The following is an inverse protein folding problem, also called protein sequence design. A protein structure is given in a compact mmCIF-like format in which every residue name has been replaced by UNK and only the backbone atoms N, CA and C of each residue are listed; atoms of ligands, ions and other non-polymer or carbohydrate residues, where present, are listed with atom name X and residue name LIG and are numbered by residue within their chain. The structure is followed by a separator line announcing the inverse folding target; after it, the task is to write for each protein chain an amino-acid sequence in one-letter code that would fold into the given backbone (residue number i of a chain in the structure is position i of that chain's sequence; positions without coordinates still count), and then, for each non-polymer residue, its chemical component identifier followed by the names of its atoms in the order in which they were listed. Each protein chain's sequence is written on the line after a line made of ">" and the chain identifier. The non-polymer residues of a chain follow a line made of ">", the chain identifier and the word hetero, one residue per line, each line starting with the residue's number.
data_IF_375738099044
#
_entry.id   IF_375738099044
#
_cell.length_a   1.000
_cell.length_b   1.000
_cell.length_c   1.000
_cell.angle_alpha   90.00
_cell.angle_beta   90.00
_cell.angle_gamma   90.00
#
_symmetry.space_group_name_H-M   'P 1'
#
loop_
_entity.id
_entity.type
_entity.pdbx_description
1 polymer ?
#
# COMPACT_ATOMS: atom_id res chain seq x y z
N UNK A 1 5.49 2.85 -19.06
CA UNK A 1 6.71 2.39 -18.39
C UNK A 1 7.96 2.16 -19.09
N UNK A 2 9.18 2.47 -18.96
CA UNK A 2 10.93 2.79 -19.75
C UNK A 2 11.10 1.12 -19.68
N UNK A 3 10.85 0.23 -18.56
CA UNK A 3 11.35 -1.38 -18.42
C UNK A 3 10.22 -1.92 -18.99
N UNK A 4 9.84 -2.08 -20.23
CA UNK A 4 8.45 -2.86 -20.05
C UNK A 4 9.19 -4.58 -20.05
N UNK A 5 10.01 -4.83 -20.03
CA UNK A 5 10.58 -6.07 -20.04
C UNK A 5 10.48 -6.75 -18.39
N UNK A 6 10.14 -5.86 -17.28
CA UNK A 6 9.90 -6.23 -16.19
C UNK A 6 8.52 -5.26 -15.88
N UNK A 7 7.98 -5.67 -17.27
CA UNK A 7 6.19 -4.91 -16.26
C UNK A 7 5.34 -6.04 -16.10
N UNK A 8 4.39 -5.93 -15.49
CA UNK A 8 3.56 -6.79 -15.06
C UNK A 8 2.00 -6.19 -15.12
N UNK A 9 1.50 -6.66 -16.74
CA UNK A 9 0.20 -5.99 -16.91
C UNK A 9 -1.21 -6.60 -16.56
N UNK A 10 -0.81 -7.64 -15.98
CA UNK A 10 -2.12 -8.25 -15.88
C UNK A 10 -2.32 -8.35 -13.91
N UNK A 11 -4.08 -7.39 -14.17
CA UNK A 11 -4.61 -7.12 -12.74
C UNK A 11 -4.45 -7.99 -11.46
N UNK A 12 -4.42 -9.44 -12.03
CA UNK A 12 -4.72 -10.16 -10.85
C UNK A 12 -2.82 -10.70 -10.37
N UNK A 13 -1.99 -10.81 -11.23
CA UNK A 13 -0.64 -10.48 -10.87
C UNK A 13 -0.12 -9.03 -9.95
N UNK A 14 -0.40 -8.10 -10.51
CA UNK A 14 -0.33 -6.69 -9.70
C UNK A 14 -1.18 -7.04 -8.22
N UNK A 15 -2.16 -7.53 -8.24
CA UNK A 15 -2.52 -7.93 -6.88
C UNK A 15 -2.28 -8.77 -5.82
N UNK A 16 -1.95 -9.76 -6.59
CA UNK A 16 -0.96 -10.83 -5.92
C UNK A 16 0.68 -9.86 -5.53
N UNK A 17 0.92 -8.97 -5.84
CA UNK A 17 1.78 -8.38 -5.41
C UNK A 17 2.13 -7.31 -4.48
N UNK A 18 1.38 -6.70 -4.65
CA UNK A 18 0.22 -6.06 -3.36
C UNK A 18 -0.18 -7.06 -2.42
N UNK A 19 -0.48 -8.25 -2.09
CA UNK A 19 -1.10 -9.45 -0.90
C UNK A 19 0.15 -9.71 -0.46
N UNK A 20 1.71 -9.58 -1.13
CA UNK A 20 3.29 -10.09 -0.65
C UNK A 20 4.05 -9.00 -0.02
N UNK A 21 3.66 -7.45 0.25
CA UNK A 21 4.01 -6.47 0.68
C UNK A 21 3.29 -6.52 2.45
N UNK A 22 4.60 -6.31 2.78
CA UNK A 22 4.00 -5.99 4.28
C UNK A 22 3.95 -4.31 4.95
N UNK A 23 4.35 -3.73 3.82
CA UNK A 23 3.98 -2.08 4.40
C UNK A 23 3.97 -1.33 3.01
N UNK A 24 2.95 0.06 3.00
CA UNK A 24 2.68 0.55 2.12
C UNK A 24 3.53 1.96 2.29
N UNK A 25 4.26 2.49 1.67
CA UNK A 25 4.79 4.01 1.03
C UNK A 25 3.49 5.10 0.62
N UNK A 26 2.99 5.71 1.49
CA UNK A 26 2.24 6.58 1.20
C UNK A 26 2.68 8.29 1.26
N UNK A 27 2.27 8.86 -0.19
CA UNK A 27 3.15 10.29 -0.59
C UNK A 27 2.31 11.52 -0.68
N UNK A 28 1.84 11.81 0.67
CA UNK A 28 0.51 13.23 1.21
C UNK A 28 1.13 14.95 -0.19
N UNK A 29 0.50 15.21 -0.83
CA UNK A 29 0.91 16.67 -0.98
C UNK A 29 1.00 17.36 0.47
N UNK A 30 2.07 18.52 0.32
CA UNK A 30 2.24 19.20 1.81
C UNK A 30 2.43 20.64 1.01
N UNK A 31 1.42 21.09 1.23
CA UNK A 31 1.60 22.95 0.45
C UNK A 31 2.57 23.54 0.91
N UNK A 32 2.91 23.49 2.42
CA UNK A 32 4.32 24.19 3.18
C UNK A 32 5.56 23.27 2.89
N UNK A 33 5.77 22.61 2.23
CA UNK A 33 6.95 22.53 1.60
C UNK A 33 7.34 21.72 0.40
N UNK A 34 8.60 21.93 -0.22
CA UNK A 34 8.82 21.64 -1.47
C UNK A 34 8.91 20.50 -1.75
N UNK A 35 8.74 18.94 -0.85
CA UNK A 35 8.53 17.65 -0.95
C UNK A 35 7.03 17.60 -0.84
N UNK A 36 6.57 16.43 -1.12
CA UNK A 36 5.69 15.41 -0.39
C UNK A 36 5.80 14.75 1.13
N UNK A 37 4.98 14.87 1.84
CA UNK A 37 5.40 13.90 2.90
C UNK A 37 4.58 12.64 3.00
N UNK A 38 6.07 11.99 3.17
CA UNK A 38 5.64 10.53 3.19
C UNK A 38 5.56 9.75 4.36
N UNK A 39 4.79 8.97 4.53
CA UNK A 39 4.45 7.83 5.05
C UNK A 39 4.77 6.34 5.58
N UNK A 40 4.96 5.25 5.69
CA UNK A 40 4.92 4.36 5.94
C UNK A 40 3.59 3.48 6.78
N UNK A 41 2.96 2.90 5.90
CA UNK A 41 1.79 2.00 6.38
C UNK A 41 1.79 0.70 6.46
N UNK A 42 0.86 -0.13 7.48
CA UNK A 42 0.10 -1.47 7.30
C UNK A 42 -0.79 -1.17 6.69
N UNK A 43 -0.77 -2.06 6.08
CA UNK A 43 -2.49 -2.05 5.18
C UNK A 43 -3.41 -3.59 5.04
N UNK A 44 -4.00 -3.40 4.32
CA UNK A 44 -5.40 -4.51 3.64
C UNK A 44 -5.33 -4.34 2.76
N UNK A 45 -5.92 -4.75 1.56
CA UNK A 45 -6.80 -4.80 0.05
C UNK A 45 -7.52 -5.98 0.06
N UNK A 46 -8.69 -4.57 -0.24
CA UNK A 46 -10.37 -5.45 -1.09
C UNK A 46 -10.33 -5.15 -2.19
N UNK A 47 -10.29 -6.35 -3.05
CA UNK A 47 -10.63 -6.17 -3.84
C UNK A 47 -12.52 -6.58 -4.95
N UNK A 48 -12.51 -5.18 -5.29
CA UNK A 48 -14.01 -4.91 -5.96
C UNK A 48 -14.42 -5.68 -7.31
N UNK A 49 -15.53 -5.67 -7.70
CA UNK A 49 -15.85 -5.58 -8.68
C UNK A 49 -15.47 -4.34 -9.47
N UNK A 50 -15.53 -3.42 -9.23
CA UNK A 50 -15.48 -1.85 -9.57
C UNK A 50 -14.23 -1.04 -9.46
N UNK A 51 -13.33 -1.76 -8.74
CA UNK A 51 -12.41 -0.83 -7.54
C UNK A 51 -11.59 -1.53 -6.91
N UNK A 52 -10.50 -1.29 -6.96
CA UNK A 52 -8.69 -2.04 -5.49
C UNK A 52 -9.11 -0.90 -4.24
N UNK A 53 -9.30 -1.64 -2.87
CA UNK A 53 -8.98 -0.75 -2.08
C UNK A 53 -8.00 -1.18 -0.89
N UNK A 54 -7.14 0.07 -0.73
CA UNK A 54 -6.48 -0.56 0.52
C UNK A 54 -6.78 0.43 1.72
N UNK A 55 -7.18 -0.01 3.08
CA UNK A 55 -7.45 -0.11 4.31
C UNK A 55 -6.15 0.16 4.92
N UNK A 56 -6.22 1.40 5.47
CA UNK A 56 -5.02 1.94 6.23
C UNK A 56 -5.44 2.48 7.93
N UNK A 57 -4.66 2.54 8.74
CA UNK A 57 -5.06 3.30 9.94
C UNK A 57 -3.97 3.76 10.87
N UNK A 58 -3.73 4.91 11.31
CA UNK A 58 -3.01 6.22 12.22
C UNK A 58 -3.89 5.93 13.25
N UNK A 59 -3.00 7.01 14.43
CA UNK A 59 -3.90 8.03 15.51
C UNK A 59 -4.62 9.13 14.73
N UNK A 60 -5.49 9.30 15.68
CA UNK A 60 -6.45 10.59 15.03
C UNK A 60 -6.42 12.15 15.68
N UNK A 61 -4.89 11.98 15.40
CA UNK A 61 -4.22 13.04 15.22
C UNK A 61 -2.81 13.43 14.50
N UNK A 62 -2.24 14.50 14.18
CA UNK A 62 -1.09 14.42 13.00
C UNK A 62 -0.89 15.16 11.95
N UNK A 63 0.03 15.61 11.47
CA UNK A 63 -0.31 16.01 10.06
C UNK A 63 -0.33 15.54 8.97
N UNK A 64 -0.45 13.82 8.77
CA UNK A 64 -1.25 13.34 7.93
C UNK A 64 -2.66 13.77 7.17
N UNK A 65 -3.27 13.88 8.94
CA UNK A 65 -4.90 14.00 8.73
C UNK A 65 -5.38 15.55 8.24
N UNK A 66 -4.37 16.67 8.43
CA UNK A 66 -4.50 17.88 8.36
C UNK A 66 -4.36 18.10 6.69
N UNK A 67 -2.83 17.35 6.16
CA UNK A 67 -2.96 17.06 4.75
C UNK A 67 -4.14 16.55 4.00
N UNK A 68 -4.44 15.38 4.28
CA UNK A 68 -5.90 14.74 3.90
C UNK A 68 -7.14 15.31 3.45
N UNK A 69 -7.09 15.62 5.01
CA UNK A 69 -8.20 16.63 4.44
C UNK A 69 -8.46 17.91 4.09
N UNK A 70 -7.17 18.45 3.54
CA UNK A 70 -7.01 19.92 2.52
C UNK A 70 -7.00 19.19 0.87
N UNK A 71 -5.99 17.71 0.21
CA UNK A 71 -6.29 17.28 -0.39
C UNK A 71 -5.98 15.56 -0.16
N UNK A 72 -6.95 14.54 -0.48
CA UNK A 72 -7.18 13.07 -0.80
C UNK A 72 -6.44 12.83 -1.57
N UNK A 73 -5.51 13.19 -2.47
CA UNK A 73 -4.98 12.73 -3.38
C UNK A 73 -3.64 12.49 -3.00
N UNK A 74 -3.43 11.32 -3.17
CA UNK A 74 -2.13 10.18 -3.08
C UNK A 74 -1.93 9.39 -4.18
N UNK A 75 -0.37 9.34 -3.73
CA UNK A 75 0.32 8.20 -4.25
C UNK A 75 0.94 7.45 -3.61
N UNK A 76 0.90 6.78 -3.92
CA UNK A 76 2.09 5.28 -3.33
C UNK A 76 2.92 4.47 -4.14
N UNK A 77 3.89 3.64 -3.08
CA UNK A 77 5.03 2.88 -3.55
C UNK A 77 4.60 1.67 -2.27
N UNK A 78 4.68 0.56 -3.25
CA UNK A 78 5.51 -0.82 -2.11
C UNK A 78 6.26 -1.51 -3.01
N UNK A 79 7.16 -2.90 -2.24
CA UNK A 79 8.44 -3.78 -2.56
C UNK A 79 8.16 -4.68 -2.07
N UNK A 80 8.29 -5.50 -2.33
CA UNK A 80 8.76 -6.96 -2.03
C UNK A 80 9.50 -8.03 -2.81
N UNK A 81 9.81 -9.02 -2.42
CA UNK A 81 10.80 -10.50 -2.55
C UNK A 81 12.40 -9.92 -3.06
N UNK A 82 12.92 -9.22 -2.24
CA UNK A 82 14.38 -8.65 -2.22
C UNK A 82 15.44 -9.41 -2.03
N UNK A 83 15.70 -9.55 -3.03
CA UNK A 83 16.81 -10.67 -3.28
C UNK A 83 18.37 -10.30 -4.28
N UNK A 84 19.29 -10.15 -3.16
CA UNK A 84 20.52 -9.85 -4.46
C UNK A 84 20.95 -11.32 -4.73
N UNK A 85 21.62 -10.84 -6.41
CA UNK A 85 21.40 -11.99 -6.78
C UNK A 85 23.03 -11.57 -7.59
N UNK A 86 24.08 -12.04 -7.20
CA UNK A 86 25.19 -12.52 -7.60
C UNK A 86 25.84 -13.55 -8.48
N UNK A 87 26.16 -12.81 -10.05
CA UNK A 87 26.73 -13.65 -11.33
C UNK A 87 28.37 -13.21 -11.16
N UNK A 88 28.96 -14.76 -10.81
CA UNK A 88 30.25 -14.62 -10.37
C UNK A 88 31.05 -14.66 -11.96
N UNK A 89 30.43 -15.25 -12.96
CA UNK A 89 31.48 -14.53 -14.38
C UNK A 89 31.45 -13.19 -14.82
N UNK A 90 30.54 -12.61 -14.73
CA UNK A 90 30.38 -11.61 -15.02
C UNK A 90 30.97 -10.43 -14.11
N UNK A 91 31.29 -11.19 -12.73
CA UNK A 91 31.62 -10.02 -11.62
C UNK A 91 30.32 -9.11 -11.46
N UNK A 92 29.12 -9.23 -11.99
CA UNK A 92 28.21 -8.47 -11.22
C UNK A 92 26.86 -8.81 -10.32
N UNK A 93 26.62 -7.92 -9.91
CA UNK A 93 25.26 -8.25 -8.66
C UNK A 93 24.07 -7.08 -9.42
N UNK A 94 22.81 -7.78 -9.13
CA UNK A 94 21.63 -7.13 -9.17
C UNK A 94 20.63 -7.76 -8.16
N UNK A 95 19.48 -6.86 -8.16
CA UNK A 95 18.24 -7.07 -6.94
C UNK A 95 17.59 -7.59 -7.73
N UNK A 96 16.48 -9.09 -7.42
CA UNK A 96 15.07 -8.98 -7.88
C UNK A 96 14.75 -8.45 -6.90
N UNK A 97 13.15 -7.85 -7.54
CA UNK A 97 12.47 -7.58 -7.04
C UNK A 97 11.03 -7.31 -7.30
N UNK A 98 9.92 -7.66 -6.65
CA UNK A 98 9.00 -7.10 -7.13
C UNK A 98 8.06 -5.50 -6.36
N UNK A 99 7.64 -5.44 -7.52
CA UNK A 99 6.89 -3.64 -7.07
C UNK A 99 5.63 -3.14 -7.72
N UNK A 100 4.94 -2.42 -6.54
CA UNK A 100 3.64 -1.72 -7.10
C UNK A 100 4.02 0.15 -6.32
N UNK A 101 3.53 0.55 -8.01
CA UNK A 101 3.19 2.53 -7.65
C UNK A 101 1.80 2.98 -8.36
N UNK A 102 1.57 3.74 -7.67
CA UNK A 102 -0.36 4.26 -8.38
C UNK A 102 -0.57 5.13 -7.28
N UNK A 103 -1.19 5.54 -7.83
CA UNK A 103 -2.17 7.03 -7.17
C UNK A 103 -3.87 6.99 -7.08
N UNK A 104 -4.28 7.22 -5.98
CA UNK A 104 -5.40 7.19 -5.70
C UNK A 104 -6.38 8.39 -4.70
N UNK A 105 -6.98 8.46 -4.20
CA UNK A 105 -8.09 8.94 -3.35
C UNK A 105 -8.30 8.57 -1.87
N UNK A 106 -7.67 8.98 -1.01
CA UNK A 106 -7.72 8.58 0.25
C UNK A 106 -8.71 9.40 1.15
N UNK A 107 -9.61 8.47 1.74
CA UNK A 107 -10.48 9.28 2.57
C UNK A 107 -11.01 8.60 3.88
N UNK A 108 -10.82 9.33 5.23
CA UNK A 108 -11.74 8.79 6.24
C UNK A 108 -12.69 8.16 6.09
N UNK A 109 -12.67 6.98 6.71
CA UNK A 109 -13.65 6.07 6.75
C UNK A 109 -14.82 6.43 7.74
N UNK A 110 -16.26 6.48 8.07
CA UNK A 110 -17.31 6.05 9.41
C UNK A 110 -17.01 5.01 10.33
N UNK A 111 -17.78 5.32 11.46
CA UNK A 111 -17.10 3.92 12.25
C UNK A 111 -17.43 2.71 11.74
N UNK A 112 -18.58 2.66 11.07
CA UNK A 112 -19.03 1.15 10.39
C UNK A 112 -18.00 0.79 9.28
N UNK A 113 -17.43 1.53 8.41
CA UNK A 113 -16.77 0.61 7.70
C UNK A 113 -15.35 0.92 8.22
N UNK A 114 -14.83 1.70 9.14
CA UNK A 114 -13.59 1.42 9.74
C UNK A 114 -13.43 -0.21 10.75
N UNK A 115 -14.41 -0.35 10.81
CA UNK A 115 -14.62 -1.52 11.50
C UNK A 115 -14.11 -2.73 10.59
N UNK A 116 -14.74 -2.94 9.22
CA UNK A 116 -14.54 -3.23 8.00
C UNK A 116 -13.02 -3.40 7.72
N UNK A 117 -13.08 -1.79 7.16
CA UNK A 117 -11.20 -1.67 7.69
C UNK A 117 -10.24 -2.70 7.85
N UNK A 118 -10.46 -2.30 9.51
CA UNK A 118 -9.60 -2.98 10.40
C UNK A 118 -9.72 -4.30 10.15
N UNK A 119 -11.27 -5.13 10.00
CA UNK A 119 -11.02 -6.66 9.74
C UNK A 119 -10.08 -6.81 8.18
N UNK A 120 -9.95 -6.26 7.19
CA UNK A 120 -9.37 -6.46 6.01
C UNK A 120 -8.04 -6.52 6.38
N UNK A 121 -7.51 -5.36 6.24
CA UNK A 121 -6.13 -5.02 7.45
C UNK A 121 -5.60 -6.30 8.48
N UNK A 122 -6.55 -7.20 9.32
CA UNK A 122 -5.95 -8.10 10.15
C UNK A 122 -5.55 -9.55 9.45
N UNK A 123 -6.68 -9.70 8.28
CA UNK A 123 -6.69 -10.44 7.23
C UNK A 123 -5.85 -10.88 6.37
N UNK A 124 -5.11 -9.41 5.80
CA UNK A 124 -3.76 -9.12 5.37
C UNK A 124 -2.39 -10.08 6.20
N UNK A 125 -2.57 -9.70 7.13
CA UNK A 125 -1.55 -10.08 8.27
C UNK A 125 -1.73 -11.52 8.68
N UNK A 126 -2.97 -12.05 9.05
CA UNK A 126 -3.59 -13.45 9.53
C UNK A 126 -4.61 -13.56 8.53
N UNK A 127 -4.12 -14.58 7.20
CA UNK A 127 -5.14 -14.64 6.24
C UNK A 127 -6.02 -16.12 6.97
N UNK A 128 -5.46 -16.54 7.93
CA UNK A 128 -6.10 -17.85 8.45
C UNK A 128 -6.64 -18.09 10.03
N UNK A 129 -6.36 -16.77 10.68
CA UNK A 129 -6.68 -16.97 12.12
C UNK A 129 -7.14 -15.56 12.46
N UNK A 130 -8.43 -15.51 13.10
CA UNK A 130 -9.10 -13.94 13.12
C UNK A 130 -8.65 -14.10 14.70
N UNK A 131 -8.12 -12.64 14.55
CA UNK A 131 -7.48 -12.28 16.12
C UNK A 131 -8.44 -11.31 16.65
N UNK A 132 -9.46 -10.96 17.23
CA UNK A 132 -9.68 -10.17 18.11
C UNK A 132 -8.83 -8.51 18.50
N UNK A 133 -9.63 -7.81 18.05
CA UNK A 133 -8.69 -6.30 18.77
C UNK A 133 -9.59 -6.14 19.75
N UNK A 134 -9.32 -4.64 20.17
CA UNK A 134 -9.95 -4.39 21.63
C UNK A 134 -10.61 -3.20 20.66
N UNK A 135 -11.92 -3.42 21.19
CA UNK A 135 -12.85 -2.19 20.64
C UNK A 135 -12.73 -0.71 21.10
N UNK A 136 -11.58 -0.27 22.26
CA UNK A 136 -11.80 0.85 22.62
C UNK A 136 -10.33 1.15 21.46
N UNK A 137 -9.45 -0.11 21.47
CA UNK A 137 -8.08 0.67 20.41
C UNK A 137 -8.63 1.26 19.06
N UNK A 138 -9.54 0.04 18.64
CA UNK A 138 -10.71 0.39 17.64
C UNK A 138 -10.95 2.06 17.14
N UNK A 139 -11.82 2.04 18.28
CA UNK A 139 -12.33 3.61 18.80
C UNK A 139 -11.78 4.78 18.49
N UNK A 140 -10.30 4.42 19.38
CA UNK A 140 -9.25 5.42 19.20
C UNK A 140 -8.19 5.62 18.24
N UNK A 141 -8.47 5.01 16.99
CA UNK A 141 -7.61 5.27 15.76
C UNK A 141 -8.50 5.63 14.47
N UNK A 142 -7.81 6.16 13.18
CA UNK A 142 -8.34 7.09 12.14
C UNK A 142 -8.03 5.92 11.43
N UNK A 143 -9.19 5.24 10.72
CA UNK A 143 -9.33 4.15 9.42
C UNK A 143 -9.25 4.73 8.42
N UNK A 144 -8.56 4.70 7.15
CA UNK A 144 -9.00 5.54 5.69
C UNK A 144 -8.93 4.34 4.88
N UNK A 145 -10.06 4.69 3.56
CA UNK A 145 -9.68 3.73 2.66
C UNK A 145 -9.16 4.52 1.37
N UNK A 146 -7.65 4.16 0.92
CA UNK A 146 -7.41 4.67 -0.09
C UNK A 146 -8.32 4.01 -1.60
N UNK A 147 -8.84 4.20 -2.21
CA UNK A 147 -9.35 4.34 -4.03
C UNK A 147 -8.23 4.03 -4.19
N UNK A 148 -8.05 2.97 -5.22
CA UNK A 148 -6.88 3.31 -6.04
C UNK A 148 -7.21 3.63 -7.35
N UNK A 149 -7.15 4.60 -7.93
CA UNK A 149 -7.51 4.91 -9.82
C UNK A 149 -6.41 4.14 -10.48
N UNK A 150 -5.22 4.10 -10.55
CA UNK A 150 -4.11 3.68 -11.34
C UNK A 150 -2.81 3.22 -10.64
N UNK A 151 -2.82 1.85 -11.04
CA UNK A 151 -1.37 1.31 -10.54
C UNK A 151 -0.50 0.65 -11.59
N UNK A 152 0.61 0.35 -11.44
CA UNK A 152 1.86 -0.16 -12.66
C UNK A 152 2.56 -1.40 -11.61
N UNK A 153 3.04 -2.38 -12.24
CA UNK A 153 3.74 -2.97 -11.43
C UNK A 153 5.10 -3.47 -12.01
N UNK A 154 5.78 -3.78 -11.45
CA UNK A 154 7.01 -4.27 -11.87
C UNK A 154 7.41 -5.89 -10.89
N UNK A 155 8.07 -6.81 -11.99
CA UNK A 155 8.83 -7.56 -11.57
C UNK A 155 10.49 -7.57 -12.29
N UNK A 156 11.35 -8.33 -11.37
CA UNK A 156 12.65 -8.46 -11.59
C UNK A 156 13.23 -9.80 -11.22
N UNK A 157 13.20 -11.13 -11.95
CA UNK A 157 13.47 -12.55 -11.72
C UNK A 157 14.76 -12.88 -12.48
N UNK A 158 15.94 -12.67 -12.07
CA UNK A 158 16.68 -13.28 -12.51
C UNK A 158 17.57 -14.38 -12.16
N UNK A 159 17.42 -15.95 -13.06
CA UNK A 159 18.28 -16.72 -11.71
C UNK A 159 19.73 -16.90 -11.85
#
# INVERSE_FOLDING_TARGET
>A
MRRKDREVSDLRQQLEIVRRCDSCCIAINDPDQDAPYIVELSFGLEHLEDKDILYVHSAKEGRKLELLAQDPHVSFFMSCGHELVYDAERQMCTMNYESVSGYGIMRLLSAQEALHGLDVLMDHYYPHERRPYHKKAADSTAVYGLEILSMTAKKREKK
#
